data_IF_337643758524
#
_entry.id   IF_337643758524
#
_cell.length_a   1.000
_cell.length_b   1.000
_cell.length_c   1.000
_cell.angle_alpha   90.00
_cell.angle_beta   90.00
_cell.angle_gamma   90.00
#
_symmetry.space_group_name_H-M   'P 1'
#
loop_
_entity.id
_entity.type
_entity.pdbx_description
1 polymer ?
#
# COMPACT_ATOMS: atom_id res chain seq x y z
N UNK A 1 22.81 -24.19 56.62
CA UNK A 1 23.01 -24.32 54.90
C UNK A 1 21.81 -23.86 54.19
N UNK A 2 22.36 -22.92 53.32
CA UNK A 2 21.06 -22.25 52.45
C UNK A 2 20.77 -23.34 51.36
N UNK A 3 19.97 -23.83 50.90
CA UNK A 3 19.79 -24.34 50.20
C UNK A 3 19.13 -23.24 49.21
N UNK A 4 20.11 -23.48 48.13
CA UNK A 4 20.32 -23.06 46.74
C UNK A 4 18.76 -23.35 45.74
N UNK A 5 18.14 -22.07 45.86
CA UNK A 5 16.73 -22.33 45.22
C UNK A 5 17.65 -21.93 43.48
N UNK A 6 16.73 -22.86 42.74
CA UNK A 6 17.19 -22.99 41.16
C UNK A 6 16.66 -22.25 40.67
N UNK A 7 17.56 -21.46 39.72
CA UNK A 7 17.19 -20.58 38.29
C UNK A 7 16.17 -21.17 37.35
N UNK A 8 15.24 -21.45 37.87
CA UNK A 8 14.23 -21.65 36.33
C UNK A 8 14.41 -20.67 35.09
N UNK A 9 15.03 -20.81 34.23
CA UNK A 9 15.35 -20.67 32.92
C UNK A 9 13.39 -19.76 32.01
N UNK A 10 13.98 -18.37 31.39
CA UNK A 10 12.66 -17.71 31.23
C UNK A 10 12.11 -17.86 29.87
N UNK A 11 11.04 -18.55 29.63
CA UNK A 11 10.26 -19.53 28.96
C UNK A 11 8.98 -18.66 28.55
N UNK A 12 9.72 -18.16 27.46
CA UNK A 12 8.74 -16.88 26.50
C UNK A 12 7.42 -17.44 26.08
N UNK A 13 5.54 -16.53 26.87
CA UNK A 13 4.83 -17.19 26.13
C UNK A 13 4.35 -18.18 24.66
N UNK A 14 4.07 -19.05 25.42
CA UNK A 14 3.92 -20.01 23.96
C UNK A 14 3.45 -19.46 22.70
N UNK A 15 3.41 -19.47 21.78
CA UNK A 15 3.47 -19.21 20.46
C UNK A 15 1.48 -19.53 20.36
N UNK A 16 0.97 -18.57 19.50
CA UNK A 16 -0.82 -18.94 19.42
C UNK A 16 -0.68 -19.74 18.21
N UNK A 17 -1.69 -20.64 18.16
CA UNK A 17 -1.87 -22.31 17.29
C UNK A 17 -3.52 -21.85 16.71
N UNK A 18 -3.99 -22.55 15.86
CA UNK A 18 -5.24 -22.61 15.30
C UNK A 18 -6.18 -22.70 16.45
N UNK A 19 -5.82 -23.44 17.78
CA UNK A 19 -6.75 -24.11 18.77
C UNK A 19 -6.67 -22.97 19.54
N UNK A 20 -5.97 -22.12 19.45
CA UNK A 20 -6.21 -20.70 20.29
C UNK A 20 -7.21 -19.92 19.70
N UNK A 21 -7.74 -19.51 18.06
CA UNK A 21 -8.30 -18.84 17.53
C UNK A 21 -10.20 -19.16 18.32
N UNK A 22 -10.94 -18.21 18.17
CA UNK A 22 -12.17 -18.27 18.55
C UNK A 22 -13.25 -19.31 17.25
N UNK A 23 -13.95 -19.81 18.18
CA UNK A 23 -14.40 -21.65 17.95
C UNK A 23 -15.53 -20.48 16.64
N UNK A 24 -15.30 -21.66 15.39
CA UNK A 24 -15.94 -21.38 14.29
C UNK A 24 -15.02 -20.23 13.45
N UNK A 25 -14.36 -19.90 13.98
CA UNK A 25 -13.68 -18.66 13.11
C UNK A 25 -13.38 -18.68 11.68
N UNK A 26 -13.81 -19.95 10.69
CA UNK A 26 -13.63 -20.08 9.77
C UNK A 26 -14.55 -19.50 9.26
N UNK A 27 -15.98 -20.44 9.60
CA UNK A 27 -17.13 -20.28 9.21
C UNK A 27 -17.74 -18.78 9.46
N UNK A 28 -17.13 -17.79 10.07
CA UNK A 28 -17.51 -16.87 10.60
C UNK A 28 -16.64 -15.66 9.48
N UNK A 29 -15.35 -16.11 9.58
CA UNK A 29 -14.93 -14.96 8.66
C UNK A 29 -15.08 -15.19 7.32
N UNK A 30 -15.68 -16.33 6.70
CA UNK A 30 -15.97 -16.68 5.43
C UNK A 30 -17.90 -16.48 5.12
N UNK A 31 -18.24 -16.09 6.52
CA UNK A 31 -19.58 -15.36 6.01
C UNK A 31 -19.46 -14.07 6.23
N UNK A 32 -18.60 -13.07 6.73
CA UNK A 32 -18.28 -12.42 6.53
C UNK A 32 -17.77 -11.27 5.51
N UNK A 33 -16.89 -12.30 4.60
CA UNK A 33 -16.31 -12.18 3.40
C UNK A 33 -17.20 -12.40 2.46
N UNK A 34 -17.88 -13.33 2.09
CA UNK A 34 -19.67 -13.16 1.36
C UNK A 34 -20.20 -12.03 1.44
N UNK A 35 -20.31 -11.12 2.62
CA UNK A 35 -21.05 -9.75 2.86
C UNK A 35 -19.93 -8.63 2.14
N UNK A 36 -18.67 -9.23 1.48
CA UNK A 36 -17.74 -8.04 1.10
C UNK A 36 -17.14 -7.79 1.55
N UNK A 37 -16.72 -8.13 3.37
CA UNK A 37 -16.08 -7.50 4.41
C UNK A 37 -14.44 -7.73 3.82
N UNK A 38 -13.97 -6.81 4.63
CA UNK A 38 -12.21 -6.73 4.30
C UNK A 38 -11.21 -7.58 5.49
N UNK A 39 -10.17 -7.51 5.20
CA UNK A 39 -9.09 -8.56 6.39
C UNK A 39 -9.09 -7.86 7.64
N UNK A 40 -9.53 -6.72 7.62
CA UNK A 40 -9.35 -4.86 8.57
C UNK A 40 -10.54 -5.55 9.35
N UNK A 41 -11.62 -5.81 8.98
CA UNK A 41 -13.38 -6.25 9.50
C UNK A 41 -13.24 -7.33 9.80
N UNK A 42 -12.30 -8.74 9.07
CA UNK A 42 -12.60 -9.71 9.71
C UNK A 42 -11.57 -9.85 11.16
N UNK A 43 -10.70 -9.03 11.07
CA UNK A 43 -9.38 -8.81 12.06
C UNK A 43 -10.18 -8.26 13.14
N UNK A 44 -10.99 -7.52 13.08
CA UNK A 44 -11.87 -6.81 14.20
C UNK A 44 -13.29 -7.33 14.87
N UNK A 45 -13.41 -8.05 13.80
CA UNK A 45 -15.35 -8.75 14.30
C UNK A 45 -15.21 -10.36 14.58
N UNK A 46 -14.25 -10.80 14.08
CA UNK A 46 -14.22 -12.46 14.02
C UNK A 46 -13.14 -12.45 15.07
N UNK A 47 -11.84 -12.43 14.75
CA UNK A 47 -10.66 -12.60 15.84
C UNK A 47 -10.17 -11.51 17.08
N UNK A 48 -11.26 -10.45 16.96
CA UNK A 48 -11.29 -9.55 18.28
C UNK A 48 -10.20 -8.53 18.45
N UNK A 49 -9.57 -8.00 17.05
CA UNK A 49 -8.51 -7.11 16.86
C UNK A 49 -7.39 -7.86 16.97
N UNK A 50 -7.33 -9.09 16.34
CA UNK A 50 -5.82 -9.68 15.83
C UNK A 50 -4.92 -8.90 15.53
N UNK A 51 -3.03 -8.97 15.66
CA UNK A 51 -2.42 -8.04 15.87
C UNK A 51 -1.93 -8.59 13.99
N UNK A 52 -1.65 -7.51 13.85
CA UNK A 52 -0.69 -7.57 12.24
C UNK A 52 0.49 -8.82 12.24
N UNK A 53 1.13 -9.00 13.31
CA UNK A 53 2.09 -9.91 12.91
C UNK A 53 1.78 -11.11 13.88
N UNK A 54 0.89 -11.52 14.39
CA UNK A 54 0.16 -12.72 14.61
C UNK A 54 -0.38 -13.10 13.82
N UNK A 55 -1.36 -12.13 12.04
CA UNK A 55 -1.99 -12.68 11.11
C UNK A 55 -0.78 -12.64 10.39
N UNK A 56 0.14 -12.56 9.91
CA UNK A 56 0.99 -12.56 8.91
C UNK A 56 1.86 -13.75 9.11
N UNK A 57 2.12 -14.32 10.78
CA UNK A 57 2.55 -15.42 10.80
C UNK A 57 1.67 -16.64 10.68
N UNK A 58 0.66 -16.13 10.97
CA UNK A 58 -0.41 -17.69 10.66
C UNK A 58 -0.61 -17.10 9.60
N UNK A 59 -0.99 -16.71 8.53
CA UNK A 59 -0.69 -16.86 7.03
C UNK A 59 -0.05 -17.21 6.39
N UNK A 60 1.46 -17.63 6.63
CA UNK A 60 2.67 -18.16 6.51
C UNK A 60 3.04 -19.45 7.01
N UNK A 61 2.35 -19.67 8.43
CA UNK A 61 2.73 -20.95 9.15
C UNK A 61 1.56 -21.84 9.45
N UNK A 62 0.53 -21.47 9.08
CA UNK A 62 -1.03 -22.42 9.35
C UNK A 62 -1.51 -22.35 7.61
N UNK A 63 -1.49 -23.23 7.29
CA UNK A 63 -1.90 -23.59 6.03
C UNK A 63 -3.34 -23.71 5.70
N UNK A 64 -4.40 -23.73 6.78
CA UNK A 64 -5.78 -24.41 6.90
C UNK A 64 -6.22 -22.61 7.33
N UNK A 65 -5.40 -21.71 8.03
CA UNK A 65 -5.83 -20.17 7.94
C UNK A 65 -5.82 -19.80 6.86
N UNK A 66 -4.58 -20.05 6.29
CA UNK A 66 -3.91 -19.16 4.57
C UNK A 66 -5.05 -19.33 3.67
N UNK A 67 -5.26 -20.65 3.68
CA UNK A 67 -6.36 -21.23 2.53
C UNK A 67 -8.09 -20.73 2.36
N UNK A 68 -8.54 -20.28 4.14
CA UNK A 68 -9.63 -20.09 4.57
C UNK A 68 -9.37 -18.24 4.10
N UNK A 69 -8.39 -17.35 4.51
CA UNK A 69 -8.24 -16.12 4.49
C UNK A 69 -8.33 -16.08 2.56
N UNK A 70 -7.55 -16.95 1.77
CA UNK A 70 -7.23 -16.75 0.32
C UNK A 70 -8.85 -16.63 0.15
N UNK A 71 -9.85 -18.10 0.62
CA UNK A 71 -10.96 -18.22 -0.63
C UNK A 71 -11.67 -17.04 0.42
N UNK A 72 -11.86 -16.81 1.53
CA UNK A 72 -12.27 -15.49 1.96
C UNK A 72 -12.20 -14.07 1.00
N UNK A 73 -11.12 -14.11 0.85
CA UNK A 73 -11.01 -12.55 -0.16
C UNK A 73 -11.37 -13.12 -1.88
N UNK A 74 -11.45 -13.85 -2.01
CA UNK A 74 -11.91 -14.79 -3.47
C UNK A 74 -13.71 -13.78 -3.00
N UNK A 75 -14.17 -14.64 -2.36
CA UNK A 75 -16.03 -14.27 -1.72
C UNK A 75 -16.00 -12.98 -1.90
N UNK A 76 -15.23 -12.06 -1.38
CA UNK A 76 -15.46 -10.55 -1.18
C UNK A 76 -15.02 -9.88 -2.06
N UNK A 77 -14.31 -10.53 -3.34
CA UNK A 77 -14.14 -9.61 -4.81
C UNK A 77 -15.26 -10.24 -5.15
N UNK A 78 -15.70 -11.51 -5.37
CA UNK A 78 -16.98 -11.71 -6.45
C UNK A 78 -18.47 -11.10 -5.72
N UNK A 79 -18.44 -10.51 -4.32
CA UNK A 79 -19.31 -9.89 -3.74
C UNK A 79 -19.99 -8.88 -4.43
N UNK A 80 -18.94 -8.08 -4.30
CA UNK A 80 -18.12 -6.54 -5.34
C UNK A 80 -18.51 -6.62 -6.93
N UNK A 81 -18.11 -7.41 -7.26
CA UNK A 81 -18.03 -7.30 -8.56
C UNK A 81 -19.81 -7.62 -9.19
N UNK A 82 -20.37 -8.61 -8.55
CA UNK A 82 -21.52 -8.96 -8.34
C UNK A 82 -22.64 -7.30 -8.17
N UNK A 83 -22.09 -6.91 -7.13
CA UNK A 83 -22.81 -5.36 -6.99
C UNK A 83 -22.53 -4.33 -8.25
N UNK A 84 -21.69 -4.56 -8.50
CA UNK A 84 -21.38 -3.47 -10.02
C UNK A 84 -22.05 -4.21 -11.32
N UNK A 85 -21.93 -5.26 -11.31
CA UNK A 85 -22.97 -6.06 -12.58
C UNK A 85 -24.25 -5.85 -12.19
N UNK A 86 -24.72 -6.23 -11.23
CA UNK A 86 -26.61 -5.94 -10.73
C UNK A 86 -26.98 -4.84 -10.85
N UNK A 87 -26.23 -3.70 -10.70
CA UNK A 87 -26.48 -2.04 -10.49
C UNK A 87 -26.13 -1.35 -11.34
N UNK A 88 -25.48 -1.88 -13.24
CA UNK A 88 -25.40 -1.21 -13.97
C UNK A 88 -26.75 -0.05 -14.61
N UNK A 89 -27.92 -0.58 -14.36
CA UNK A 89 -29.31 0.12 -14.78
C UNK A 89 -30.27 1.07 -13.55
N UNK A 90 -29.40 0.81 -12.64
CA UNK A 90 -29.93 1.57 -11.36
C UNK A 90 -29.40 3.07 -11.26
N UNK A 91 -30.36 3.76 -11.52
CA UNK A 91 -29.99 5.20 -11.19
C UNK A 91 -29.25 5.89 -10.19
N UNK A 92 -29.93 5.51 -8.85
CA UNK A 92 -29.18 5.28 -7.72
C UNK A 92 -27.66 5.02 -6.99
N UNK A 93 -27.19 4.09 -8.38
CA UNK A 93 -26.18 3.38 -8.03
C UNK A 93 -24.74 4.62 -8.14
N UNK A 94 -24.46 4.40 -6.91
CA UNK A 94 -22.72 5.58 -6.98
C UNK A 94 -21.47 4.83 -7.98
N UNK A 95 -21.72 4.69 -8.93
CA UNK A 95 -20.39 4.35 -10.16
C UNK A 95 -19.36 4.57 -9.69
N UNK A 96 -19.06 5.86 -9.24
CA UNK A 96 -17.37 6.51 -9.06
C UNK A 96 -17.16 5.98 -7.75
N UNK A 97 -17.88 5.57 -6.76
CA UNK A 97 -17.94 5.54 -5.53
C UNK A 97 -17.33 4.11 -5.39
N UNK A 98 -18.02 3.16 -6.00
CA UNK A 98 -18.26 1.88 -6.36
C UNK A 98 -16.18 1.97 -7.61
N UNK A 99 -16.36 2.28 -8.43
CA UNK A 99 -15.35 2.30 -8.90
C UNK A 99 -13.62 2.60 -8.13
N UNK A 100 -13.63 4.00 -7.52
CA UNK A 100 -12.63 3.96 -6.87
C UNK A 100 -12.63 2.90 -5.22
N UNK A 101 -13.53 2.73 -5.01
CA UNK A 101 -13.54 1.30 -4.08
C UNK A 101 -12.87 -0.03 -4.72
N UNK A 102 -13.54 -0.47 -5.84
CA UNK A 102 -13.03 -1.25 -6.43
C UNK A 102 -11.26 -1.24 -7.08
N UNK A 103 -10.58 -0.12 -7.55
CA UNK A 103 -9.26 0.44 -7.80
C UNK A 103 -8.08 0.34 -6.61
N UNK A 104 -8.92 0.83 -5.20
CA UNK A 104 -8.30 0.64 -4.55
C UNK A 104 -7.63 -0.24 -3.62
N UNK A 105 -8.74 -1.04 -3.73
CA UNK A 105 -8.99 -2.39 -2.81
C UNK A 105 -8.97 -3.63 -3.37
N UNK A 106 -9.11 -4.25 -5.05
CA UNK A 106 -9.03 -5.24 -5.88
C UNK A 106 -7.81 -4.71 -6.96
N UNK A 107 -7.25 -3.77 -6.48
CA UNK A 107 -6.46 -3.37 -7.81
C UNK A 107 -6.91 -3.39 -9.20
N UNK A 108 -7.80 -2.93 -9.56
CA UNK A 108 -8.36 -2.90 -11.04
C UNK A 108 -7.91 -1.99 -11.37
N UNK A 109 -7.37 -1.58 -12.93
CA UNK A 109 -6.55 -0.94 -13.49
C UNK A 109 -7.81 0.30 -14.12
N UNK A 110 -7.61 1.27 -14.28
CA UNK A 110 -8.54 1.95 -14.93
C UNK A 110 -8.01 2.27 -16.42
N UNK A 111 -8.09 1.31 -17.34
CA UNK A 111 -7.65 0.71 -18.66
C UNK A 111 -7.78 1.68 -19.62
N UNK A 112 -8.89 3.21 -19.27
CA UNK A 112 -8.73 4.33 -19.97
C UNK A 112 -6.71 4.88 -19.85
N UNK A 113 -6.19 4.37 -20.99
CA UNK A 113 -4.83 4.76 -21.64
C UNK A 113 -4.92 6.31 -21.61
N UNK A 114 -4.97 6.86 -20.52
CA UNK A 114 -4.50 8.53 -20.54
C UNK A 114 -3.01 8.50 -20.78
N UNK A 115 -2.57 7.84 -21.79
CA UNK A 115 -1.07 7.77 -22.12
C UNK A 115 -0.73 9.41 -22.49
N UNK A 116 -0.09 10.13 -20.87
CA UNK A 116 0.11 11.58 -20.92
C UNK A 116 1.60 11.02 -21.73
N UNK A 117 1.69 11.23 -23.01
CA UNK A 117 2.73 11.52 -24.13
C UNK A 117 3.17 12.48 -23.97
N UNK A 118 4.62 12.80 -22.59
CA UNK A 118 5.31 13.82 -22.21
C UNK A 118 5.95 14.61 -23.79
N UNK A 119 6.02 15.48 -24.05
CA UNK A 119 6.07 15.99 -25.66
C UNK A 119 6.35 17.44 -25.24
N UNK A 120 7.73 18.01 -25.38
CA UNK A 120 7.78 19.40 -25.66
C UNK A 120 7.03 20.26 -26.81
N UNK A 121 7.26 21.88 -26.96
CA UNK A 121 6.49 22.33 -27.52
C UNK A 121 6.38 21.52 -29.22
N UNK A 122 5.11 21.78 -29.99
CA UNK A 122 4.56 20.90 -31.23
C UNK A 122 5.54 19.37 -31.60
N UNK A 123 5.32 18.52 -30.45
CA UNK A 123 5.87 17.43 -30.18
C UNK A 123 7.15 17.03 -30.18
N UNK A 124 7.81 18.10 -30.52
CA UNK A 124 9.51 17.96 -29.74
C UNK A 124 10.12 17.56 -28.39
N UNK A 125 11.01 17.21 -28.31
CA UNK A 125 11.57 17.28 -27.34
C UNK A 125 11.54 17.95 -26.24
N UNK A 126 11.64 17.75 -24.93
CA UNK A 126 11.50 18.62 -23.39
C UNK A 126 12.44 19.19 -23.06
N UNK A 127 12.21 20.74 -23.68
CA UNK A 127 13.68 21.34 -23.30
C UNK A 127 13.97 21.57 -21.24
N UNK A 128 15.11 21.21 -21.22
CA UNK A 128 15.50 21.85 -19.67
C UNK A 128 16.49 22.32 -19.86
N UNK A 129 16.00 24.14 -18.89
CA UNK A 129 16.98 24.84 -18.77
C UNK A 129 17.63 24.58 -17.14
N UNK A 130 19.18 24.32 -17.13
CA UNK A 130 19.77 23.95 -15.95
C UNK A 130 20.36 25.24 -15.52
N UNK A 131 20.39 25.96 -14.60
CA UNK A 131 21.10 27.09 -14.40
C UNK A 131 22.76 27.05 -13.61
N UNK A 132 22.93 25.55 -14.03
CA UNK A 132 24.39 25.36 -13.49
C UNK A 132 25.46 25.92 -14.41
N UNK A 133 25.11 26.47 -15.51
CA UNK A 133 26.21 26.92 -16.29
C UNK A 133 27.19 28.36 -15.81
N UNK A 134 26.71 28.35 -15.41
CA UNK A 134 27.22 29.74 -14.44
C UNK A 134 28.56 29.59 -13.62
N UNK A 135 28.58 28.41 -12.31
CA UNK A 135 29.53 28.53 -11.85
C UNK A 135 30.77 27.54 -12.29
N UNK A 136 30.43 26.81 -12.88
CA UNK A 136 32.10 26.32 -13.91
C UNK A 136 32.78 27.43 -14.51
N UNK A 137 32.02 28.40 -15.62
CA UNK A 137 32.58 29.19 -15.96
C UNK A 137 33.37 30.13 -15.36
N UNK A 138 32.82 31.22 -14.06
CA UNK A 138 33.49 31.65 -13.33
C UNK A 138 34.79 31.12 -12.48
N UNK A 139 34.40 29.23 -12.57
CA UNK A 139 35.97 29.04 -11.62
C UNK A 139 37.03 29.24 -12.81
N UNK A 140 37.03 28.95 -13.52
CA UNK A 140 38.02 28.74 -14.34
C UNK A 140 38.61 30.09 -15.09
N UNK A 141 37.78 31.34 -14.70
CA UNK A 141 38.27 32.58 -14.69
C UNK A 141 39.68 33.25 -13.84
N UNK A 142 40.76 33.64 -14.24
CA UNK A 142 41.83 34.14 -13.34
C UNK A 142 40.65 35.36 -12.31
N UNK A 143 41.63 35.94 -11.56
CA UNK A 143 41.19 37.00 -10.56
C UNK A 143 40.74 38.35 -11.34
N UNK A 144 41.86 38.95 -12.23
CA UNK A 144 41.70 39.63 -13.00
C UNK A 144 40.47 39.95 -14.27
N UNK A 145 40.36 38.72 -14.71
CA UNK A 145 39.04 38.58 -15.79
C UNK A 145 37.74 38.22 -14.79
N UNK A 146 37.83 37.43 -13.66
CA UNK A 146 36.70 38.22 -12.88
C UNK A 146 36.52 39.45 -12.52
N UNK A 147 37.46 40.51 -12.21
CA UNK A 147 37.38 41.84 -11.58
C UNK A 147 37.01 42.81 -12.88
N UNK A 148 37.10 42.44 -14.07
CA UNK A 148 37.08 42.86 -15.28
C UNK A 148 35.45 43.00 -15.16
N UNK A 149 34.79 42.00 -15.47
CA UNK A 149 33.64 41.41 -15.59
C UNK A 149 32.70 41.97 -14.75
N UNK A 150 32.82 42.15 -13.54
CA UNK A 150 32.20 42.71 -12.59
C UNK A 150 32.05 44.25 -12.79
N UNK A 151 33.27 45.03 -12.65
CA UNK A 151 33.60 46.27 -13.09
C UNK A 151 32.81 47.13 -13.98
N UNK A 152 32.85 45.89 -15.37
CA UNK A 152 32.06 46.34 -16.68
C UNK A 152 30.90 46.21 -16.20
N UNK A 153 29.58 45.50 -15.75
CA UNK A 153 28.82 45.15 -15.03
C UNK A 153 28.09 46.23 -14.17
N UNK A 154 28.96 47.03 -13.56
CA UNK A 154 28.39 48.15 -12.68
C UNK A 154 28.09 49.20 -13.04
N UNK A 155 28.65 49.20 -14.23
CA UNK A 155 29.16 50.64 -15.14
C UNK A 155 27.59 50.84 -16.05
N UNK A 156 26.85 49.84 -16.30
CA UNK A 156 25.23 49.64 -16.98
C UNK A 156 24.46 50.30 -15.89
#
# INVERSE_FOLDING_TARGET
MYQKGESGNPEGRPKVTLEDLPEGWAEKALALYREGASDVEIRAEVFGGMSNDLWTRLMAEEQLFSETISAGRALSEAWWTKKGRTSLDRKDFQDRVYALHMMNRFRWDNRISNDTKLTGPNGGPIETKHSGAVAVDLQSKSLDELTKLFTEKLKT
#
